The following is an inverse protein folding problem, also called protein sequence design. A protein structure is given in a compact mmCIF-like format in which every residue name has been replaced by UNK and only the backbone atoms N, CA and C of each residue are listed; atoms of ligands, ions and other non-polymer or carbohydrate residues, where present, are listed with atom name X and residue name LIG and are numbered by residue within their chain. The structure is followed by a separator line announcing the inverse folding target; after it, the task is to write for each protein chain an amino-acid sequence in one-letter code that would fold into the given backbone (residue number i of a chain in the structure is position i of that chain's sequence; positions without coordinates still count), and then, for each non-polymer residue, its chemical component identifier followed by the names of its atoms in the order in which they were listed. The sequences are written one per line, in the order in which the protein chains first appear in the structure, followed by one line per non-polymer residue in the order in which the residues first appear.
data_IF_898927366419
#
_entry.id   IF_898927366419
#
_cell.length_a   1.000
_cell.length_b   1.000
_cell.length_c   1.000
_cell.angle_alpha   90.00
_cell.angle_beta   90.00
_cell.angle_gamma   90.00
#
_symmetry.space_group_name_H-M   'P 1'
#
loop_
_entity.id
_entity.type
_entity.pdbx_description
1 polymer ?
#
# COMPACT_ATOMS: atom_id res chain seq x y z
N UNK A 1 -21.56 -21.70 -22.09
CA UNK A 1 -22.84 -21.82 -21.78
C UNK A 1 -24.08 -20.73 -22.35
N UNK A 2 -24.76 -20.90 -23.07
CA UNK A 2 -25.46 -20.34 -23.94
C UNK A 2 -26.12 -18.92 -23.38
N UNK A 3 -25.92 -17.42 -23.31
CA UNK A 3 -27.37 -16.67 -23.58
C UNK A 3 -28.48 -17.34 -23.99
N UNK A 4 -29.15 -17.15 -23.52
CA UNK A 4 -30.98 -18.08 -23.87
C UNK A 4 -30.97 -16.81 -24.54
N UNK A 5 -30.64 -16.82 -26.11
CA UNK A 5 -30.99 -15.69 -26.84
C UNK A 5 -32.74 -15.64 -26.58
N UNK A 6 -33.17 -14.48 -26.42
CA UNK A 6 -34.83 -14.13 -26.34
C UNK A 6 -35.74 -14.53 -27.69
N UNK A 7 -36.21 -15.54 -27.39
CA UNK A 7 -36.79 -16.41 -28.59
C UNK A 7 -38.18 -15.19 -29.03
N UNK A 8 -37.86 -14.77 -30.07
CA UNK A 8 -39.25 -13.55 -30.56
C UNK A 8 -40.32 -14.90 -31.38
N UNK A 9 -40.05 -15.98 -31.34
CA UNK A 9 -41.15 -16.35 -32.05
C UNK A 9 -41.99 -16.99 -30.56
N UNK A 10 -41.42 -17.69 -30.18
CA UNK A 10 -41.92 -18.85 -29.05
C UNK A 10 -42.49 -17.30 -27.79
N UNK A 11 -42.29 -16.48 -27.95
CA UNK A 11 -42.76 -14.91 -27.51
C UNK A 11 -43.83 -14.28 -27.92
N UNK A 12 -43.72 -14.75 -29.30
CA UNK A 12 -45.00 -14.52 -30.28
C UNK A 12 -46.51 -15.24 -29.57
N UNK A 13 -45.94 -16.76 -29.61
CA UNK A 13 -46.79 -17.69 -29.65
C UNK A 13 -47.25 -17.52 -28.50
N UNK A 14 -46.71 -17.00 -27.37
CA UNK A 14 -47.51 -17.58 -25.95
C UNK A 14 -48.18 -16.01 -26.06
N UNK A 15 -47.88 -14.92 -26.35
CA UNK A 15 -48.82 -13.55 -26.79
C UNK A 15 -50.26 -13.97 -26.97
N UNK A 16 -49.99 -14.22 -27.90
CA UNK A 16 -50.89 -14.64 -29.10
C UNK A 16 -52.14 -16.03 -28.27
N UNK A 17 -51.48 -17.31 -27.59
CA UNK A 17 -52.24 -17.69 -26.59
C UNK A 17 -52.92 -16.87 -25.38
N UNK A 18 -52.20 -15.53 -25.03
CA UNK A 18 -52.65 -15.22 -23.82
C UNK A 18 -53.76 -13.86 -24.63
N UNK A 19 -54.46 -13.81 -25.48
CA UNK A 19 -55.33 -13.03 -26.23
C UNK A 19 -54.98 -12.28 -27.47
N UNK A 20 -53.46 -11.65 -27.84
CA UNK A 20 -53.00 -10.83 -28.43
C UNK A 20 -53.10 -10.87 -29.84
N UNK A 21 -53.74 -10.41 -30.87
CA UNK A 21 -53.26 -10.18 -32.30
C UNK A 21 -51.71 -10.43 -32.38
N UNK A 22 -51.66 -11.48 -33.78
CA UNK A 22 -50.65 -11.74 -34.45
C UNK A 22 -49.75 -10.56 -34.24
N UNK A 23 -50.37 -9.30 -35.34
CA UNK A 23 -49.52 -8.04 -34.88
C UNK A 23 -48.96 -7.45 -34.18
N UNK A 24 -49.72 -7.67 -32.46
CA UNK A 24 -49.18 -7.23 -31.51
C UNK A 24 -48.33 -8.01 -31.15
N UNK A 25 -48.37 -9.26 -31.02
CA UNK A 25 -47.49 -10.08 -30.31
C UNK A 25 -45.93 -10.02 -30.81
N UNK A 26 -46.32 -9.97 -32.13
CA UNK A 26 -45.04 -9.97 -33.06
C UNK A 26 -44.35 -8.16 -32.59
N UNK A 27 -45.03 -7.12 -32.59
CA UNK A 27 -44.51 -6.01 -32.42
C UNK A 27 -43.77 -5.83 -31.49
N UNK A 28 -44.60 -6.68 -29.85
CA UNK A 28 -44.23 -6.62 -28.41
C UNK A 28 -42.82 -6.98 -28.51
N UNK A 29 -43.09 -8.60 -28.67
CA UNK A 29 -41.29 -9.29 -28.63
C UNK A 29 -40.59 -9.01 -29.49
N UNK A 30 -40.55 -8.49 -30.69
CA UNK A 30 -39.19 -7.39 -31.25
C UNK A 30 -38.83 -6.27 -30.30
N UNK A 31 -39.98 -5.33 -29.92
CA UNK A 31 -39.28 -4.31 -29.19
C UNK A 31 -38.41 -5.12 -27.95
N UNK A 32 -38.87 -6.19 -27.21
CA UNK A 32 -37.99 -6.89 -26.21
C UNK A 32 -37.01 -6.98 -26.47
N UNK A 33 -36.70 -8.21 -27.77
CA UNK A 33 -35.42 -8.41 -28.24
C UNK A 33 -34.50 -7.22 -28.61
N UNK A 34 -35.25 -6.31 -28.80
CA UNK A 34 -34.33 -5.22 -29.33
C UNK A 34 -33.83 -4.71 -27.74
N UNK A 35 -34.41 -4.65 -27.07
CA UNK A 35 -34.20 -4.12 -25.56
C UNK A 35 -33.03 -4.79 -25.17
N UNK A 36 -32.98 -6.45 -25.10
CA UNK A 36 -32.09 -7.07 -25.24
C UNK A 36 -30.61 -6.78 -25.93
N UNK A 37 -31.25 -6.63 -26.91
CA UNK A 37 -29.75 -6.30 -27.77
C UNK A 37 -29.27 -5.00 -28.01
N UNK A 38 -29.57 -4.44 -27.43
CA UNK A 38 -29.02 -2.67 -27.01
C UNK A 38 -28.36 -3.09 -25.45
N UNK A 39 -28.28 -3.82 -24.79
CA UNK A 39 -28.31 -3.76 -23.72
C UNK A 39 -26.99 -5.07 -23.67
N UNK A 40 -25.89 -4.06 -22.98
CA UNK A 40 -24.24 -4.74 -23.09
C UNK A 40 -24.32 -5.85 -21.91
N UNK A 41 -24.51 -7.03 -22.22
CA UNK A 41 -24.64 -7.76 -20.52
C UNK A 41 -23.53 -8.32 -20.58
N UNK A 42 -22.64 -8.26 -19.13
CA UNK A 42 -21.71 -8.65 -18.89
C UNK A 42 -22.27 -10.54 -18.53
N UNK A 43 -21.48 -11.80 -19.30
CA UNK A 43 -21.62 -12.65 -18.92
C UNK A 43 -21.14 -13.10 -17.70
N UNK A 44 -21.36 -14.56 -17.03
CA UNK A 44 -21.05 -15.65 -15.88
C UNK A 44 -19.38 -15.54 -16.08
N UNK A 45 -19.09 -15.39 -17.64
CA UNK A 45 -18.31 -15.65 -17.61
C UNK A 45 -17.35 -14.59 -17.51
N UNK A 46 -17.52 -13.29 -17.97
CA UNK A 46 -17.18 -11.90 -17.68
C UNK A 46 -16.49 -12.22 -15.90
N UNK A 47 -17.94 -12.16 -14.99
CA UNK A 47 -17.39 -12.49 -13.53
C UNK A 47 -16.97 -13.16 -13.07
N UNK A 48 -16.32 -14.52 -14.33
CA UNK A 48 -15.22 -15.43 -13.62
C UNK A 48 -14.02 -15.02 -13.89
N UNK A 49 -14.28 -13.99 -14.77
CA UNK A 49 -12.76 -13.60 -15.05
C UNK A 49 -12.43 -12.48 -14.35
N UNK A 50 -12.79 -11.44 -13.72
CA UNK A 50 -13.26 -10.61 -13.02
C UNK A 50 -12.60 -11.11 -11.61
N UNK A 51 -13.28 -12.45 -10.90
CA UNK A 51 -12.89 -12.87 -9.60
C UNK A 51 -11.78 -13.86 -9.65
N UNK A 52 -10.96 -13.40 -11.27
CA UNK A 52 -9.62 -14.36 -11.44
C UNK A 52 -8.77 -13.22 -10.85
N UNK A 53 -8.68 -12.09 -11.91
CA UNK A 53 -8.21 -10.92 -11.89
C UNK A 53 -8.01 -10.12 -10.14
N UNK A 54 -9.34 -10.54 -9.75
CA UNK A 54 -9.26 -10.19 -8.09
C UNK A 54 -8.60 -10.88 -7.23
N UNK A 55 -8.65 -12.34 -7.81
CA UNK A 55 -7.57 -13.17 -6.93
C UNK A 55 -6.38 -13.00 -6.91
N UNK A 56 -5.69 -12.55 -8.42
CA UNK A 56 -4.59 -12.23 -8.20
C UNK A 56 -3.87 -10.87 -8.05
N UNK A 57 -4.69 -9.62 -8.16
CA UNK A 57 -5.23 -8.46 -7.12
C UNK A 57 -4.55 -8.42 -5.69
N UNK A 58 -5.32 -9.66 -5.17
CA UNK A 58 -5.20 -10.02 -3.53
C UNK A 58 -3.63 -10.31 -3.36
N UNK A 59 -3.34 -11.13 -4.57
CA UNK A 59 -1.68 -12.31 -4.04
C UNK A 59 -0.90 -10.73 -4.48
N UNK A 60 -0.84 -10.39 -5.60
CA UNK A 60 -0.29 -8.92 -5.49
C UNK A 60 0.09 -8.19 -4.38
N UNK A 61 -0.91 -7.55 -3.95
CA UNK A 61 -1.34 -7.19 -2.90
C UNK A 61 -0.38 -7.74 -1.18
N UNK A 62 -1.21 -8.58 -1.26
CA UNK A 62 0.04 -9.60 0.34
C UNK A 62 1.32 -9.55 -0.13
N UNK A 63 1.91 -10.06 -1.42
CA UNK A 63 3.57 -9.63 -1.64
C UNK A 63 3.82 -8.48 -1.82
N UNK A 64 3.59 -7.63 -1.73
CA UNK A 64 3.81 -6.40 -1.70
C UNK A 64 3.75 -5.66 -0.42
N UNK A 65 3.17 -6.26 0.12
CA UNK A 65 2.78 -6.13 2.12
C UNK A 65 4.51 -6.76 2.63
N UNK A 66 4.40 -8.03 2.60
CA UNK A 66 5.64 -8.63 2.81
C UNK A 66 6.93 -8.08 2.80
N UNK A 67 7.06 -7.53 1.61
CA UNK A 67 8.37 -6.41 1.16
C UNK A 67 8.25 -5.41 1.73
N UNK A 68 7.30 -4.74 1.71
CA UNK A 68 6.99 -3.54 2.53
C UNK A 68 7.38 -3.60 3.98
N UNK A 69 6.96 -4.74 4.37
CA UNK A 69 7.82 -4.83 5.63
C UNK A 69 8.74 -5.47 6.06
N UNK A 70 9.18 -6.27 4.98
CA UNK A 70 10.76 -6.48 5.12
C UNK A 70 11.94 -4.92 4.69
N UNK A 71 11.25 -4.29 4.16
CA UNK A 71 12.48 -3.26 4.05
C UNK A 71 11.98 -2.35 5.37
N UNK A 72 10.64 -1.99 5.49
CA UNK A 72 10.74 -1.23 6.43
C UNK A 72 11.38 -1.36 7.85
N UNK A 73 11.82 -2.92 8.03
CA UNK A 73 12.21 -3.82 9.10
C UNK A 73 13.75 -3.56 8.96
N UNK A 74 14.46 -3.44 7.97
CA UNK A 74 15.74 -3.32 7.12
C UNK A 74 16.39 -1.88 7.33
N UNK A 75 15.41 -1.09 7.01
CA UNK A 75 15.74 0.51 7.09
C UNK A 75 15.38 0.94 8.96
N UNK A 76 14.72 0.07 9.69
CA UNK A 76 14.72 0.34 11.17
C UNK A 76 15.86 -0.05 11.96
N UNK A 77 16.61 -1.37 11.23
CA UNK A 77 17.71 -1.63 11.85
C UNK A 77 18.50 -1.04 11.09
N UNK A 78 18.57 -0.31 10.45
CA UNK A 78 20.23 0.29 9.58
C UNK A 78 20.01 2.13 10.74
N UNK A 79 18.83 2.69 10.64
CA UNK A 79 18.71 3.72 11.79
C UNK A 79 19.07 3.45 12.52
N UNK A 80 18.62 2.24 13.86
CA UNK A 80 18.88 1.69 14.90
C UNK A 80 20.68 1.47 14.67
N UNK A 81 21.53 1.27 13.94
CA UNK A 81 23.16 1.39 14.06
C UNK A 81 23.40 2.67 13.67
N UNK A 82 23.10 3.41 12.60
CA UNK A 82 23.25 4.37 12.94
C UNK A 82 23.37 5.16 14.28
N UNK A 83 22.28 5.46 14.95
CA UNK A 83 22.49 6.29 16.09
C UNK A 83 23.48 5.44 16.64
N UNK A 84 23.55 4.27 16.98
CA UNK A 84 24.59 3.93 18.10
C UNK A 84 25.84 4.05 17.85
N UNK A 85 26.73 4.43 16.33
CA UNK A 85 27.63 4.38 15.80
C UNK A 85 27.39 6.10 16.52
N UNK A 86 26.69 6.59 16.45
CA UNK A 86 26.89 8.52 16.55
C UNK A 86 26.82 8.43 17.95
N UNK A 87 26.12 7.62 18.69
CA UNK A 87 26.23 7.62 20.28
C UNK A 87 27.30 7.08 20.65
N UNK A 88 28.14 6.51 19.71
CA UNK A 88 29.28 5.42 20.19
C UNK A 88 30.71 7.02 20.28
N UNK A 89 30.98 7.57 19.14
CA UNK A 89 31.18 8.53 18.58
C UNK A 89 31.60 9.74 19.25
N UNK A 90 29.71 10.15 19.83
CA UNK A 90 29.85 11.46 20.51
C UNK A 90 30.19 11.03 22.02
N UNK A 91 30.08 9.85 22.74
CA UNK A 91 30.69 9.37 23.96
C UNK A 91 32.22 9.90 24.04
N UNK A 92 32.86 9.32 22.80
CA UNK A 92 34.66 9.15 22.73
C UNK A 92 34.58 10.44 22.63
N UNK A 93 34.26 11.61 21.89
CA UNK A 93 34.66 12.87 21.76
C UNK A 93 33.77 13.94 23.38
N UNK A 94 33.35 13.23 23.89
CA UNK A 94 33.09 13.84 25.02
C UNK A 94 34.07 13.40 26.29
N UNK A 95 34.39 12.00 26.47
CA UNK A 95 35.86 11.63 27.17
C UNK A 95 36.77 12.40 27.06
N UNK A 96 36.99 12.84 25.47
CA UNK A 96 38.42 13.51 25.03
C UNK A 96 37.80 14.81 25.57
N UNK A 97 37.19 15.63 26.04
CA UNK A 97 37.18 17.03 25.89
C UNK A 97 36.94 17.08 27.88
N UNK A 98 36.67 15.96 28.22
CA UNK A 98 36.46 16.06 29.62
C UNK A 98 37.80 15.91 30.22
N UNK A 99 38.71 14.64 28.87
CA UNK A 99 40.34 15.09 30.14
C UNK A 99 41.13 16.18 28.92
N UNK A 100 40.63 16.84 28.65
CA UNK A 100 41.49 18.16 28.12
C UNK A 100 40.97 19.09 29.23
N UNK A 101 39.49 19.28 29.40
CA UNK A 101 39.42 20.93 30.35
C UNK A 101 39.74 19.66 31.34
N UNK A 102 40.33 18.74 32.38
CA UNK A 102 40.30 18.74 32.90
C UNK A 102 42.11 18.79 33.61
N UNK A 103 42.44 18.49 32.40
CA UNK A 103 44.82 18.58 31.98
C UNK A 103 44.78 20.37 32.07
N UNK A 104 43.70 20.95 31.35
CA UNK A 104 43.44 22.56 31.26
C UNK A 104 42.80 23.30 32.74
N UNK A 105 42.38 23.05 33.94
CA UNK A 105 42.16 23.00 34.90
C UNK A 105 43.43 23.14 35.71
N UNK A 106 44.14 21.93 35.49
CA UNK A 106 44.91 21.74 36.40
C UNK A 106 46.58 22.63 35.92
N UNK A 107 46.56 22.35 34.84
CA UNK A 107 47.62 23.88 33.95
C UNK A 107 47.48 25.05 34.17
N UNK A 108 46.16 25.70 34.52
CA UNK A 108 45.89 26.74 35.42
C UNK A 108 46.68 27.04 36.01
N UNK A 109 45.81 26.19 36.96
CA UNK A 109 46.22 25.96 38.61
C UNK A 109 47.63 26.24 39.00
N UNK A 110 48.63 25.28 38.23
CA UNK A 110 49.75 25.27 38.70
C UNK A 110 50.30 26.81 38.32
N UNK A 111 49.99 27.34 37.14
CA UNK A 111 50.78 28.38 36.67
C UNK A 111 50.52 29.56 37.89
N UNK A 112 49.38 29.77 38.67
CA UNK A 112 48.61 30.49 39.68
C UNK A 112 49.37 30.45 41.00
N UNK A 113 49.86 29.02 41.72
CA UNK A 113 50.79 28.56 42.33
C UNK A 113 51.57 29.03 41.92
N UNK A 114 52.63 28.80 41.07
CA UNK A 114 53.82 29.28 40.83
C UNK A 114 53.96 30.63 40.70
N UNK A 115 53.20 31.14 40.19
CA UNK A 115 52.84 33.18 40.23
C UNK A 115 52.80 33.56 41.35
N UNK A 116 51.89 33.19 42.10
CA UNK A 116 51.55 34.04 43.66
C UNK A 116 51.95 33.43 44.76
N UNK A 117 52.01 32.02 44.77
CA UNK A 117 51.96 31.67 46.30
C UNK A 117 53.92 31.32 46.59
N UNK A 118 54.56 30.72 45.28
CA UNK A 118 56.13 30.44 45.54
C UNK A 118 56.71 31.89 45.97
N UNK A 119 56.65 33.28 45.33
CA UNK A 119 57.42 34.15 45.28
C UNK A 119 57.36 34.81 47.18
N UNK A 120 55.56 34.12 47.25
CA UNK A 120 55.40 34.64 49.00
C UNK A 120 55.79 33.95 50.49
N UNK A 121 56.42 32.90 50.18
CA UNK A 121 57.04 31.85 51.00
C UNK A 121 58.13 32.04 50.76
#
# INVERSE_FOLDING_TARGET
MGQVAFDTLQASEELQTAGLSSEQAKAISLVVRKSHEVADVATKADIADVKRDIADVRKDMEARFEKNEAKTEAQISLVRKDLQLEMACIRSEQKLMRWMLGFGVIGILSLVVKAFVIPAL
#
